data_IF_825694296206
#
_entry.id   IF_825694296206
#
_cell.length_a   1.000
_cell.length_b   1.000
_cell.length_c   1.000
_cell.angle_alpha   90.00
_cell.angle_beta   90.00
_cell.angle_gamma   90.00
#
_symmetry.space_group_name_H-M   'P 1'
#
loop_
_entity.id
_entity.type
_entity.pdbx_description
1 polymer ?
#
# COMPACT_ATOMS: atom_id res chain seq x y z
N UNK A 1 -14.67 -11.62 3.05
CA UNK A 1 -13.51 -11.45 1.47
C UNK A 1 -13.96 -10.70 0.98
N UNK A 2 -12.70 -9.28 0.90
CA UNK A 2 -13.02 -8.06 0.12
C UNK A 2 -12.68 -8.78 -0.99
N UNK A 3 -13.14 -7.84 -2.19
CA UNK A 3 -13.05 -8.43 -3.89
C UNK A 3 -11.88 -7.32 -4.19
N UNK A 4 -10.84 -7.36 -5.07
CA UNK A 4 -10.11 -6.84 -5.87
C UNK A 4 -10.24 -5.67 -5.76
N UNK A 5 -11.68 -5.06 -6.22
CA UNK A 5 -12.34 -3.43 -6.54
C UNK A 5 -12.16 -2.85 -5.07
N UNK A 6 -13.04 -3.93 -3.86
CA UNK A 6 -12.94 -3.35 -2.61
C UNK A 6 -11.55 -3.03 -1.98
N UNK A 7 -10.65 -3.40 -2.36
CA UNK A 7 -9.11 -3.13 -2.23
C UNK A 7 -8.83 -2.19 -2.66
N UNK A 8 -8.72 -2.20 -3.96
CA UNK A 8 -8.33 -1.02 -4.64
C UNK A 8 -9.05 0.30 -4.29
N UNK A 9 -10.43 0.16 -3.73
CA UNK A 9 -10.82 1.48 -3.62
C UNK A 9 -10.43 2.06 -1.77
N UNK A 10 -9.87 1.01 -0.95
CA UNK A 10 -9.73 1.08 0.32
C UNK A 10 -8.13 1.85 -0.06
N UNK A 11 -7.36 1.26 -1.02
CA UNK A 11 -5.61 1.95 -1.14
C UNK A 11 -6.15 3.54 -1.24
N UNK A 12 -6.78 3.70 -2.74
CA UNK A 12 -7.26 5.05 -2.77
C UNK A 12 -7.39 5.79 -2.16
N UNK A 13 -8.67 5.52 -1.18
CA UNK A 13 -9.20 6.62 -0.06
C UNK A 13 -8.09 6.67 1.12
N UNK A 14 -7.63 5.95 1.50
CA UNK A 14 -6.72 5.76 2.70
C UNK A 14 -5.51 6.71 2.26
N UNK A 15 -4.95 7.04 1.05
CA UNK A 15 -4.06 7.59 0.36
C UNK A 15 -4.43 9.18 0.59
N UNK A 16 -5.69 8.90 -0.54
CA UNK A 16 -6.25 10.85 -0.12
C UNK A 16 -6.71 11.08 1.18
N UNK A 17 -6.81 10.34 2.17
CA UNK A 17 -6.99 11.24 3.56
C UNK A 17 -5.28 10.63 4.25
N UNK A 18 -4.38 10.82 3.52
CA UNK A 18 -3.26 10.51 4.51
C UNK A 18 -3.16 9.53 5.90
N UNK A 19 -4.40 8.66 5.77
CA UNK A 19 -4.20 7.30 6.51
C UNK A 19 -3.52 6.75 6.51
N UNK A 20 -2.40 6.53 7.07
CA UNK A 20 -1.22 5.67 6.89
C UNK A 20 -1.69 4.43 7.59
N UNK A 21 -2.10 3.99 8.47
CA UNK A 21 -2.41 2.59 9.16
C UNK A 21 -3.76 2.18 8.52
N UNK A 22 -4.87 2.62 7.25
CA UNK A 22 -5.85 2.02 6.29
C UNK A 22 -4.87 1.75 5.37
N UNK A 23 -3.59 2.51 4.66
CA UNK A 23 -3.12 2.22 3.52
C UNK A 23 -2.23 1.43 3.49
N UNK A 24 -1.23 1.17 4.77
CA UNK A 24 -0.44 -0.57 4.90
C UNK A 24 -1.72 -1.37 5.36
N UNK A 25 -2.80 -1.66 5.77
CA UNK A 25 -3.32 -2.47 6.05
C UNK A 25 -4.08 -3.14 4.80
N UNK A 26 -4.13 -2.70 3.69
CA UNK A 26 -4.35 -3.02 2.09
C UNK A 26 -3.55 -4.18 1.80
N UNK A 27 -2.26 -3.94 2.06
CA UNK A 27 -0.85 -4.73 1.52
C UNK A 27 -0.90 -6.56 1.92
N UNK A 28 -0.35 -7.45 1.48
CA UNK A 28 -0.35 -8.20 1.83
C UNK A 28 0.61 -8.56 2.72
N UNK A 29 0.42 -9.67 3.57
CA UNK A 29 1.24 -10.09 4.51
C UNK A 29 2.60 -10.53 4.12
N UNK A 30 2.85 -10.77 2.93
CA UNK A 30 4.02 -10.75 2.38
C UNK A 30 5.21 -10.32 2.30
N UNK A 31 6.64 -10.53 3.29
CA UNK A 31 7.75 -9.73 3.08
C UNK A 31 8.27 -9.68 1.36
N UNK A 32 7.57 -9.80 0.42
CA UNK A 32 8.01 -9.21 -0.65
C UNK A 32 6.93 -8.12 -1.30
N UNK A 33 6.32 -7.98 -1.00
CA UNK A 33 5.32 -7.22 -1.36
C UNK A 33 6.24 -5.91 -2.01
N UNK A 34 5.79 -5.08 -2.87
CA UNK A 34 6.82 -4.10 -3.91
C UNK A 34 5.62 -2.41 -4.18
N UNK A 35 6.07 -1.38 -3.76
CA UNK A 35 5.86 -0.20 -4.14
C UNK A 35 6.60 0.45 -5.25
N UNK A 36 6.26 1.18 -6.07
CA UNK A 36 6.96 1.65 -7.43
C UNK A 36 6.03 3.26 -7.44
N UNK A 37 6.84 4.47 -6.84
CA UNK A 37 6.23 5.48 -6.80
C UNK A 37 6.95 5.98 -8.56
N UNK A 38 5.64 7.22 -8.71
CA UNK A 38 6.32 7.99 -9.98
C UNK A 38 7.75 8.77 -9.73
N UNK A 39 8.55 8.02 -10.54
CA UNK A 39 10.11 8.67 -10.68
C UNK A 39 10.77 8.02 -9.36
N UNK A 40 10.41 7.20 -8.63
CA UNK A 40 11.03 6.74 -7.84
C UNK A 40 11.78 5.23 -8.04
N UNK A 41 13.00 4.71 -7.16
CA UNK A 41 13.40 3.48 -6.82
C UNK A 41 12.01 2.65 -6.53
N UNK A 42 12.29 1.17 -7.04
CA UNK A 42 11.47 0.16 -6.38
C UNK A 42 11.40 -0.08 -4.73
N UNK A 43 10.86 0.01 -4.37
CA UNK A 43 10.95 -0.02 -2.72
C UNK A 43 10.16 -1.79 -2.33
N UNK A 44 10.74 -2.34 -1.30
CA UNK A 44 10.08 -3.93 -1.43
C UNK A 44 9.91 -3.85 0.28
N UNK A 45 9.31 -4.81 0.72
CA UNK A 45 8.58 -4.98 1.81
C UNK A 45 7.87 -4.18 2.94
N UNK A 46 7.03 -4.20 3.56
CA UNK A 46 6.31 -3.56 4.90
C UNK A 46 6.95 -1.82 5.23
N UNK A 47 8.08 -2.60 5.98
CA UNK A 47 8.78 -1.38 6.40
C UNK A 47 9.66 -0.41 5.70
N UNK A 48 9.96 -0.52 4.54
CA UNK A 48 10.36 0.64 3.54
C UNK A 48 9.47 1.32 2.34
N UNK A 49 8.03 0.31 2.65
CA UNK A 49 6.91 0.98 2.06
C UNK A 49 6.40 2.01 2.46
N UNK A 50 6.23 1.95 3.86
CA UNK A 50 5.47 2.67 4.69
C UNK A 50 6.46 3.94 5.25
N UNK A 51 7.71 3.51 4.61
CA UNK A 51 8.93 5.46 4.99
C UNK A 51 8.88 5.78 3.65
N UNK A 52 8.16 5.50 2.22
CA UNK A 52 8.77 6.05 1.03
C UNK A 52 7.86 7.60 0.94
#
# INVERSE_FOLDING_TARGET
>A
MSSPEDIEQQFYEALQQGDIERLMAVWADDDEIVCVHPGGPRVIGHAAIRAS
#
